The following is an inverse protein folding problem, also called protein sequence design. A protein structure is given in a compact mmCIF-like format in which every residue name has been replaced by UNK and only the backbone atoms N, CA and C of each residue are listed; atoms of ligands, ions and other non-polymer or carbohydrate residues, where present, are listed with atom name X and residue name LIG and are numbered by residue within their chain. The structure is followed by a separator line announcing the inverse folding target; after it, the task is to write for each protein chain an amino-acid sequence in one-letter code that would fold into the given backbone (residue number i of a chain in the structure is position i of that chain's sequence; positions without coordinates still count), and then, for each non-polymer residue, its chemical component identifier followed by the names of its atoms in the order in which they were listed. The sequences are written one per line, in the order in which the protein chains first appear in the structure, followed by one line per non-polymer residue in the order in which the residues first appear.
data_IF_494174563238
#
_entry.id   IF_494174563238
#
_cell.length_a   1.000
_cell.length_b   1.000
_cell.length_c   1.000
_cell.angle_alpha   90.00
_cell.angle_beta   90.00
_cell.angle_gamma   90.00
#
_symmetry.space_group_name_H-M   'P 1'
#
loop_
_entity.id
_entity.type
_entity.pdbx_description
1 polymer ?
#
# COMPACT_ATOMS: atom_id res chain seq x y z
N UNK A 1 4.80 -3.94 -4.89
CA UNK A 1 3.14 -3.82 -5.68
C UNK A 1 3.56 -2.67 -6.33
N UNK A 2 3.36 -2.85 -7.66
CA UNK A 2 3.36 -1.71 -9.04
C UNK A 2 2.23 -0.91 -8.86
N UNK A 3 2.44 0.74 -9.40
CA UNK A 3 1.38 1.61 -9.05
C UNK A 3 0.59 1.41 -10.49
N UNK A 4 -0.89 1.74 -10.47
CA UNK A 4 -2.19 1.13 -11.18
C UNK A 4 -1.55 1.46 -12.27
N UNK A 5 -0.87 2.85 -12.64
CA UNK A 5 -0.94 3.65 -14.25
C UNK A 5 0.35 2.86 -14.72
N UNK A 6 0.65 1.62 -14.36
CA UNK A 6 2.28 0.67 -14.86
C UNK A 6 1.58 -0.48 -14.85
N UNK A 7 0.27 -0.43 -15.04
CA UNK A 7 -0.69 -2.02 -15.49
C UNK A 7 -1.07 -2.13 -16.33
N UNK A 8 -1.25 -2.68 -18.06
CA UNK A 8 -2.15 -3.15 -18.90
C UNK A 8 -3.17 -3.37 -18.51
N UNK A 9 -4.13 -2.98 -17.74
CA UNK A 9 -5.60 -3.65 -17.63
C UNK A 9 -6.61 -4.44 -19.04
N UNK A 10 -6.70 -4.05 -20.04
CA UNK A 10 -7.23 -4.47 -20.84
C UNK A 10 -6.05 -6.40 -21.57
N UNK A 11 -5.29 -6.28 -21.04
CA UNK A 11 -4.44 -7.38 -21.33
C UNK A 11 -5.56 -8.87 -20.79
N UNK A 12 -5.45 -9.86 -21.35
CA UNK A 12 -6.70 -10.81 -21.07
C UNK A 12 -6.08 -11.67 -20.40
N UNK A 13 -5.65 -11.46 -19.14
CA UNK A 13 -5.44 -12.51 -18.10
C UNK A 13 -6.36 -12.15 -16.68
N UNK A 14 -6.82 -13.28 -16.10
CA UNK A 14 -7.42 -13.56 -15.03
C UNK A 14 -7.38 -13.54 -13.40
N UNK A 15 -7.66 -13.25 -12.42
CA UNK A 15 -7.21 -12.51 -10.94
C UNK A 15 -6.38 -13.81 -10.94
N UNK A 16 -6.72 -15.08 -10.94
CA UNK A 16 -5.79 -16.26 -10.65
C UNK A 16 -4.31 -16.35 -11.27
N UNK A 17 -4.42 -15.84 -12.63
CA UNK A 17 -2.80 -15.55 -13.46
C UNK A 17 -2.01 -14.71 -12.47
N UNK A 18 -2.73 -13.23 -12.37
CA UNK A 18 -2.19 -12.21 -12.01
C UNK A 18 -1.35 -12.72 -10.84
N UNK A 19 -2.35 -13.49 -9.70
CA UNK A 19 -2.02 -13.57 -8.36
C UNK A 19 -0.79 -15.04 -8.53
N UNK A 20 -1.10 -15.50 -9.03
CA UNK A 20 0.08 -17.07 -9.82
C UNK A 20 1.58 -16.16 -10.08
N UNK A 21 1.77 -15.22 -10.96
CA UNK A 21 2.80 -14.66 -11.63
C UNK A 21 3.73 -14.21 -10.11
N UNK A 22 2.95 -14.16 -8.51
CA UNK A 22 3.96 -14.29 -7.85
C UNK A 22 4.39 -15.40 -7.10
N UNK A 23 4.41 -16.48 -7.43
CA UNK A 23 5.00 -18.18 -7.56
C UNK A 23 6.23 -18.08 -8.70
N UNK A 24 6.14 -17.10 -9.63
CA UNK A 24 7.15 -17.40 -10.93
C UNK A 24 8.82 -18.09 -10.12
N UNK A 25 8.95 -16.78 -9.53
CA UNK A 25 10.39 -16.82 -9.09
C UNK A 25 10.51 -18.28 -8.10
N UNK A 26 9.83 -19.07 -7.55
CA UNK A 26 9.76 -20.10 -6.80
C UNK A 26 9.49 -21.33 -7.45
N UNK A 27 8.73 -21.27 -8.42
CA UNK A 27 8.83 -22.61 -9.78
C UNK A 27 9.73 -22.93 -10.34
N UNK A 28 10.86 -21.83 -10.46
CA UNK A 28 11.76 -21.97 -11.39
C UNK A 28 11.05 -21.80 -13.01
N UNK A 29 11.96 -21.25 -14.44
CA UNK A 29 11.98 -20.86 -15.55
C UNK A 29 11.03 -22.06 -15.78
N UNK A 30 10.51 -22.28 -17.05
CA UNK A 30 9.57 -24.02 -17.73
C UNK A 30 9.07 -24.39 -16.78
N UNK A 31 8.60 -24.29 -15.87
CA UNK A 31 7.89 -25.02 -14.63
C UNK A 31 6.26 -24.64 -14.63
N UNK A 32 5.38 -25.93 -14.90
CA UNK A 32 3.81 -25.26 -15.01
C UNK A 32 3.81 -25.31 -13.06
N UNK A 33 3.19 -24.93 -13.21
CA UNK A 33 2.29 -24.70 -11.68
C UNK A 33 1.77 -25.92 -11.21
N UNK A 34 1.89 -26.34 -10.09
CA UNK A 34 1.59 -27.22 -9.33
C UNK A 34 0.74 -26.98 -8.32
N UNK A 35 -0.33 -28.16 -7.97
CA UNK A 35 -1.06 -27.75 -6.67
C UNK A 35 -0.99 -27.03 -5.33
N UNK A 36 0.06 -27.75 -4.76
CA UNK A 36 0.58 -26.16 -4.51
C UNK A 36 0.84 -24.75 -4.57
N UNK A 37 1.02 -24.49 -5.53
CA UNK A 37 1.01 -23.20 -6.25
C UNK A 37 -0.04 -22.84 -6.09
N UNK A 38 -1.14 -23.34 -6.68
CA UNK A 38 -2.89 -22.96 -6.52
C UNK A 38 -3.26 -22.69 -5.06
N UNK A 39 -2.82 -23.51 -4.48
CA UNK A 39 -3.29 -23.54 -2.80
C UNK A 39 -2.79 -22.51 -2.47
N UNK A 40 -1.79 -21.56 -2.88
CA UNK A 40 -0.67 -20.75 -1.65
C UNK A 40 -1.79 -19.41 -2.78
N UNK A 41 -2.17 -19.33 -3.83
CA UNK A 41 -2.99 -18.30 -4.70
C UNK A 41 -4.38 -17.92 -4.33
N UNK A 42 -5.13 -19.68 -3.97
CA UNK A 42 -6.12 -19.50 -3.19
C UNK A 42 -6.31 -18.85 -1.61
N UNK A 43 -4.89 -19.61 -0.99
CA UNK A 43 -4.95 -18.67 0.21
C UNK A 43 -4.51 -17.29 0.30
N UNK A 44 -4.02 -16.69 -0.28
CA UNK A 44 -3.78 -15.21 -0.93
C UNK A 44 -4.99 -14.57 -0.79
N UNK A 45 -5.55 -15.15 -1.80
CA UNK A 45 -6.91 -14.76 -2.16
C UNK A 45 -8.05 -14.47 -1.22
N UNK A 46 -7.76 -15.47 -0.33
CA UNK A 46 -8.83 -15.43 0.82
C UNK A 46 -8.57 -13.94 1.66
N UNK A 47 -7.27 -14.37 2.02
CA UNK A 47 -6.96 -13.27 2.52
C UNK A 47 -7.56 -12.17 2.34
N UNK A 48 -7.08 -11.09 1.36
CA UNK A 48 -8.06 -10.27 0.57
C UNK A 48 -9.44 -10.42 0.34
N UNK A 49 -10.18 -11.37 0.69
CA UNK A 49 -11.88 -11.64 0.04
C UNK A 49 -11.81 -11.41 -1.38
N UNK A 50 -11.06 -12.11 -2.44
CA UNK A 50 -10.99 -12.37 -3.51
C UNK A 50 -10.99 -13.57 -4.10
N UNK A 51 -11.08 -14.82 -3.61
CA UNK A 51 -11.08 -15.99 -3.81
C UNK A 51 -12.55 -16.51 -5.12
N UNK A 52 -13.44 -15.91 -4.53
CA UNK A 52 -14.60 -15.39 -5.79
C UNK A 52 -14.02 -14.97 -7.03
N UNK A 53 -13.52 -14.23 -7.00
CA UNK A 53 -13.20 -13.47 -7.94
C UNK A 53 -11.87 -14.28 -9.43
N UNK A 54 -11.27 -15.21 -8.44
CA UNK A 54 -10.04 -16.00 -9.21
C UNK A 54 -10.32 -16.27 -10.82
N UNK A 55 -11.29 -16.20 -10.93
CA UNK A 55 -11.35 -16.65 -12.76
C UNK A 55 -12.04 -15.22 -13.46
N UNK A 56 -12.18 -14.64 -12.82
CA UNK A 56 -12.81 -12.91 -13.30
C UNK A 56 -11.40 -12.47 -13.59
N UNK A 57 -11.56 -11.61 -14.93
CA UNK A 57 -10.81 -11.03 -15.82
C UNK A 57 -10.75 -9.56 -15.44
N UNK A 58 -8.64 -9.22 -15.40
CA UNK A 58 -8.56 -8.06 -14.68
C UNK A 58 -9.56 -7.03 -15.08
N UNK A 59 -9.61 -6.54 -16.33
CA UNK A 59 -10.37 -5.44 -16.68
C UNK A 59 -11.90 -5.11 -16.09
N UNK A 60 -12.09 -6.20 -15.25
CA UNK A 60 -13.63 -6.19 -14.49
C UNK A 60 -13.59 -5.96 -13.15
N UNK A 61 -12.30 -5.62 -13.13
CA UNK A 61 -12.25 -5.38 -11.53
C UNK A 61 -12.28 -3.91 -10.94
N UNK A 62 -12.85 -3.09 -10.37
CA UNK A 62 -12.83 -1.78 -9.51
C UNK A 62 -11.48 -1.65 -9.19
N UNK A 63 -11.10 -0.49 -8.21
CA UNK A 63 -10.25 -0.05 -8.50
C UNK A 63 -9.45 -0.72 -6.74
N UNK A 64 -10.41 -0.98 -6.28
CA UNK A 64 -10.22 -1.19 -4.87
C UNK A 64 -9.58 -3.13 -4.87
N UNK A 65 -10.60 -3.63 -6.00
CA UNK A 65 -10.37 -4.83 -6.23
C UNK A 65 -9.18 -5.53 -6.72
N UNK A 66 -8.67 -4.31 -7.53
CA UNK A 66 -7.44 -3.99 -8.52
C UNK A 66 -6.24 -4.13 -7.25
N UNK A 67 -6.28 -3.01 -6.69
CA UNK A 67 -5.77 -3.43 -4.99
C UNK A 67 -5.44 -4.52 -4.49
N UNK A 68 -6.26 -5.22 -4.27
CA UNK A 68 -6.62 -6.13 -3.55
C UNK A 68 -5.79 -7.79 -4.20
N UNK A 69 -5.96 -7.91 -4.97
CA UNK A 69 -5.41 -8.71 -6.22
C UNK A 69 -4.00 -8.35 -6.21
N UNK A 70 -3.29 -7.02 -6.13
CA UNK A 70 -1.69 -7.00 -5.78
C UNK A 70 -1.19 -7.37 -4.79
N UNK A 71 -2.08 -7.44 -3.67
CA UNK A 71 -1.80 -7.90 -2.09
C UNK A 71 -1.21 -9.51 -2.39
N UNK A 72 -2.73 -9.84 -2.81
CA UNK A 72 -3.08 -11.30 -3.06
C UNK A 72 -1.20 -11.88 -3.87
N UNK A 73 -1.12 -11.37 -4.42
CA UNK A 73 0.05 -11.30 -5.84
C UNK A 73 1.27 -11.64 -4.80
N UNK A 74 1.69 -10.60 -3.50
CA UNK A 74 2.55 -9.95 -2.94
C UNK A 74 2.64 -11.18 -1.64
N UNK A 75 1.73 -12.02 -1.58
CA UNK A 75 1.10 -12.30 -0.43
C UNK A 75 1.55 -14.06 -0.82
N UNK A 76 1.12 -14.24 -2.64
CA UNK A 76 1.15 -15.76 -2.69
C UNK A 76 2.65 -16.19 -3.10
N UNK A 77 3.28 -14.83 -3.26
CA UNK A 77 5.58 -15.17 -3.15
C UNK A 77 5.87 -15.55 -2.16
N UNK A 78 5.20 -15.55 -0.79
CA UNK A 78 5.34 -15.68 1.13
C UNK A 78 6.60 -14.66 0.74
N UNK A 79 6.51 -13.84 0.45
CA UNK A 79 7.08 -12.08 0.86
C UNK A 79 7.05 -12.55 2.69
N UNK A 80 8.28 -12.12 3.10
CA UNK A 80 8.15 -11.70 4.40
C UNK A 80 8.28 -9.86 4.43
N UNK A 81 8.60 -9.28 3.50
CA UNK A 81 8.32 -8.28 3.66
C UNK A 81 7.89 -7.17 1.98
N UNK A 82 7.13 -6.67 2.53
CA UNK A 82 5.45 -6.39 1.26
C UNK A 82 6.09 -4.21 1.60
N UNK A 83 6.67 -4.20 -0.04
CA UNK A 83 6.72 -2.42 0.02
C UNK A 83 5.73 -1.92 -1.22
N UNK A 84 4.82 -0.74 -0.62
CA UNK A 84 3.87 -0.61 -1.47
C UNK A 84 3.70 0.83 -1.24
N UNK A 85 3.87 1.52 -3.07
CA UNK A 85 4.00 3.24 -2.94
C UNK A 85 2.46 3.52 -3.24
N UNK A 86 2.43 4.55 -1.94
CA UNK A 86 0.91 5.23 -2.41
C UNK A 86 -0.19 4.12 -2.62
N UNK A 87 -0.77 2.87 -1.80
CA UNK A 87 -1.66 2.31 -2.34
C UNK A 87 -3.25 2.62 -1.99
N UNK A 88 -3.38 3.49 -1.35
CA UNK A 88 -4.38 3.77 -1.13
C UNK A 88 -4.74 5.42 -1.64
N UNK A 89 -3.82 5.90 -3.09
CA UNK A 89 -4.33 6.96 -3.45
C UNK A 89 -5.72 6.47 -4.24
N UNK A 90 -6.48 7.61 -4.92
CA UNK A 90 -7.30 7.12 -5.18
C UNK A 90 -8.65 6.57 -4.97
N UNK A 91 -8.38 5.80 -3.85
CA UNK A 91 -9.62 5.03 -2.59
C UNK A 91 -10.40 6.47 -2.35
N UNK A 92 -11.88 5.73 -1.97
CA UNK A 92 -12.70 6.70 -1.44
C UNK A 92 -12.82 6.38 -0.56
N UNK A 93 -12.89 7.48 1.11
CA UNK A 93 -13.10 7.01 2.47
C UNK A 93 -13.22 5.03 2.76
N UNK A 94 -14.26 5.08 2.05
CA UNK A 94 -14.50 3.59 2.50
C UNK A 94 -13.77 2.12 2.00
N UNK A 95 -13.18 2.43 1.11
CA UNK A 95 -12.46 1.68 -0.03
C UNK A 95 -11.13 1.40 1.02
N UNK A 96 -10.68 2.68 1.51
CA UNK A 96 -9.32 3.07 2.56
C UNK A 96 -9.42 2.32 3.63
N UNK A 97 -10.71 2.23 4.88
CA UNK A 97 -11.15 1.66 5.52
C UNK A 97 -10.55 -0.11 5.60
N UNK A 98 -11.05 -0.36 4.36
CA UNK A 98 -11.43 -1.83 4.03
C UNK A 98 -10.05 -2.21 3.82
N UNK A 99 -9.17 -1.40 3.23
CA UNK A 99 -7.44 -1.72 2.59
C UNK A 99 -6.51 -1.30 4.12
N UNK A 100 -6.95 -0.75 4.65
CA UNK A 100 -6.33 -0.98 6.42
C UNK A 100 -6.93 -1.97 7.04
N UNK A 101 -8.06 -2.55 7.06
CA UNK A 101 -8.16 -3.90 7.45
C UNK A 101 -7.60 -5.25 7.16
N UNK A 102 -7.60 -5.19 5.85
CA UNK A 102 -6.62 -6.09 5.17
C UNK A 102 -5.10 -5.74 5.57
N UNK A 103 -4.38 -4.66 5.16
CA UNK A 103 -3.27 -4.43 6.15
C UNK A 103 -3.10 -4.94 7.63
N UNK A 104 -3.87 -4.77 8.27
CA UNK A 104 -3.76 -4.79 9.61
C UNK A 104 -3.92 -6.39 10.10
N UNK A 105 -4.71 -7.24 9.06
CA UNK A 105 -4.18 -9.11 9.00
C UNK A 105 -3.56 -9.17 8.23
N UNK A 106 -2.59 -8.69 7.46
CA UNK A 106 -1.21 -9.17 7.50
C UNK A 106 0.15 -9.34 8.64
N UNK A 107 -0.70 -8.16 9.77
CA UNK A 107 0.35 -8.35 11.19
C UNK A 107 0.61 -9.94 11.56
N UNK A 108 -0.76 -10.23 11.12
CA UNK A 108 -1.10 -11.62 12.37
C UNK A 108 -0.63 -12.99 11.22
N UNK A 109 0.12 -12.66 10.14
CA UNK A 109 0.67 -13.08 9.23
C UNK A 109 2.13 -13.38 9.31
N UNK A 110 2.69 -12.75 10.25
CA UNK A 110 4.34 -12.52 10.32
C UNK A 110 4.59 -11.84 9.35
N UNK A 111 4.06 -11.13 7.93
CA UNK A 111 4.30 -10.24 7.14
C UNK A 111 4.84 -8.76 7.72
N UNK A 112 5.96 -7.94 7.21
CA UNK A 112 6.27 -6.56 7.50
C UNK A 112 5.36 -6.11 6.48
N UNK A 113 4.99 -5.03 6.17
CA UNK A 113 4.63 -4.10 5.38
C UNK A 113 4.89 -2.70 5.79
N UNK A 114 5.45 -2.17 4.54
CA UNK A 114 5.97 -0.52 4.56
C UNK A 114 5.83 0.06 3.36
N UNK A 115 4.54 0.36 3.55
CA UNK A 115 3.60 1.53 2.63
C UNK A 115 4.22 3.13 2.67
N UNK A 116 4.32 3.74 2.05
CA UNK A 116 4.24 5.01 1.38
C UNK A 116 3.29 5.73 1.30
N UNK A 117 3.28 6.82 1.98
CA UNK A 117 1.56 7.65 2.14
C UNK A 117 2.14 9.16 2.64
N UNK A 118 1.19 10.02 2.13
CA UNK A 118 1.16 11.55 2.30
C UNK A 118 0.13 11.81 3.21
N UNK A 119 -1.15 11.25 3.95
CA UNK A 119 -1.91 11.99 5.05
C UNK A 119 -0.95 11.42 6.26
N UNK A 120 -0.70 12.57 6.55
CA UNK A 120 -0.03 12.68 8.08
C UNK A 120 -1.14 11.76 9.32
N UNK A 121 -2.33 12.44 8.78
CA UNK A 121 -3.40 12.05 10.18
C UNK A 121 -4.15 10.61 9.63
N UNK A 122 -3.89 10.13 8.53
CA UNK A 122 -4.21 8.76 8.22
C UNK A 122 -3.00 7.49 8.51
N UNK A 123 -1.87 8.19 8.91
CA UNK A 123 -0.73 7.74 9.16
C UNK A 123 -0.27 7.19 10.91
N UNK A 124 -0.83 8.38 11.05
CA UNK A 124 -1.18 8.24 12.92
C UNK A 124 -2.32 7.30 13.44
N UNK A 125 -3.49 7.33 12.51
CA UNK A 125 -4.37 6.68 13.13
C UNK A 125 -4.29 5.18 13.30
N UNK A 126 -3.09 4.48 11.87
CA UNK A 126 -3.63 3.11 11.22
C UNK A 126 -2.02 2.80 11.43
N UNK A 127 -1.18 3.20 11.87
CA UNK A 127 0.10 2.71 11.62
C UNK A 127 0.83 2.78 13.09
N UNK A 128 1.44 1.84 13.85
CA UNK A 128 2.40 1.83 14.90
C UNK A 128 3.31 2.74 14.59
N UNK A 129 3.90 2.22 13.74
CA UNK A 129 5.83 2.68 13.54
C UNK A 129 5.76 3.46 12.52
N UNK A 130 6.04 5.01 12.24
CA UNK A 130 6.37 6.21 11.12
C UNK A 130 7.62 5.89 11.14
N UNK A 131 8.23 6.41 9.87
CA UNK A 131 9.38 6.49 8.81
C UNK A 131 9.72 7.72 8.03
N UNK A 132 9.59 8.63 8.73
CA UNK A 132 9.78 10.48 8.07
C UNK A 132 10.90 10.74 7.17
N UNK A 133 10.80 10.67 6.22
CA UNK A 133 12.05 11.00 4.98
C UNK A 133 11.88 12.53 4.18
N UNK A 134 13.29 12.97 3.97
CA UNK A 134 12.65 14.03 3.14
C UNK A 134 14.52 14.20 3.01
N UNK A 135 14.89 13.59 1.54
CA UNK A 135 16.08 13.12 1.22
C UNK A 135 17.28 12.20 2.27
N UNK A 136 17.30 12.91 3.75
CA UNK A 136 17.44 11.91 5.02
C UNK A 136 16.50 11.65 5.67
N UNK A 137 16.92 11.15 6.26
CA UNK A 137 15.54 10.07 7.28
C UNK A 137 15.36 11.28 8.34
N UNK A 138 14.81 11.77 9.01
CA UNK A 138 13.95 12.76 10.03
C UNK A 138 13.35 11.87 11.43
N UNK A 139 13.49 10.90 10.98
CA UNK A 139 12.79 10.71 12.20
C UNK A 139 12.53 8.48 12.00
N UNK A 140 12.21 7.88 12.89
CA UNK A 140 11.74 6.75 12.91
C UNK A 140 11.35 6.01 14.25
N UNK A 141 9.92 5.31 14.04
CA UNK A 141 9.28 5.42 16.05
C UNK A 141 8.29 5.36 15.84
N UNK A 142 7.37 5.69 16.82
CA UNK A 142 5.83 6.00 16.99
C UNK A 142 5.39 7.28 16.89
N UNK A 143 4.19 7.48 15.70
CA UNK A 143 3.72 8.52 15.34
C UNK A 143 3.40 9.83 16.04
N UNK A 144 3.40 9.79 17.48
CA UNK A 144 3.30 10.48 18.24
C UNK A 144 4.63 11.20 18.71
N UNK A 145 5.66 10.63 18.37
CA UNK A 145 7.17 11.04 18.74
C UNK A 145 7.96 11.33 17.10
N UNK A 146 7.33 10.82 16.14
CA UNK A 146 8.03 11.45 14.98
C UNK A 146 7.33 12.29 13.89
N UNK A 147 5.80 12.49 14.06
CA UNK A 147 5.31 13.65 13.25
C UNK A 147 5.05 14.49 14.33
N UNK A 148 6.39 15.43 14.73
CA UNK A 148 6.02 16.52 15.37
C UNK A 148 6.23 17.42 14.23
N UNK A 149 5.37 18.59 15.22
CA UNK A 149 5.18 19.72 14.32
C UNK A 149 7.09 20.05 13.60
N UNK A 150 8.01 20.15 14.51
CA UNK A 150 9.16 20.79 13.69
C UNK A 150 9.86 19.64 12.52
N UNK A 151 9.48 18.96 12.90
CA UNK A 151 9.82 17.39 11.98
C UNK A 151 9.15 17.74 10.67
N UNK A 152 7.82 17.67 10.95
CA UNK A 152 6.81 17.97 9.50
C UNK A 152 7.45 18.96 9.03
N UNK A 153 7.68 20.20 9.61
CA UNK A 153 8.12 21.25 8.83
C UNK A 153 9.16 20.93 7.95
N UNK A 154 10.58 20.18 8.87
CA UNK A 154 11.35 19.98 8.26
C UNK A 154 10.61 19.07 6.78
N UNK A 155 10.60 18.09 7.37
CA UNK A 155 9.85 17.39 5.68
C UNK A 155 9.42 17.88 4.94
N UNK A 156 8.73 18.93 4.83
CA UNK A 156 7.37 19.36 3.73
C UNK A 156 8.47 21.11 3.29
N UNK A 157 9.53 21.35 4.38
CA UNK A 157 10.10 22.49 4.06
C UNK A 157 9.69 24.01 4.10
N UNK A 158 8.91 23.75 5.03
CA UNK A 158 7.57 24.58 5.90
C UNK A 158 8.35 25.63 6.66
N UNK A 159 8.52 26.99 6.81
CA UNK A 159 9.28 27.62 7.66
C UNK A 159 7.85 27.71 8.41
N UNK A 160 7.99 26.83 9.95
CA UNK A 160 7.41 27.47 10.99
C UNK A 160 7.26 28.43 11.74
N UNK A 161 6.75 29.94 11.42
CA UNK A 161 6.28 30.96 11.58
C UNK A 161 5.96 30.77 13.27
N UNK A 162 6.69 29.97 14.53
CA UNK A 162 5.99 29.29 15.64
C UNK A 162 5.40 30.72 16.58
N UNK A 163 5.32 31.96 16.00
CA UNK A 163 5.19 33.13 16.64
C UNK A 163 3.18 33.35 17.07
N UNK A 164 2.78 32.54 16.33
CA UNK A 164 0.89 32.51 16.43
C UNK A 164 0.29 31.59 15.65
N UNK A 165 -0.22 30.35 16.72
CA UNK A 165 -0.90 30.71 16.72
C UNK A 165 -1.42 29.36 18.18
N UNK A 166 -2.03 29.88 19.19
CA UNK A 166 -2.95 28.94 20.58
C UNK A 166 -4.02 28.81 19.49
N UNK A 167 -3.93 27.81 18.60
CA UNK A 167 -4.81 26.62 18.27
C UNK A 167 -4.84 25.48 17.30
N UNK A 168 -5.23 24.40 18.33
CA UNK A 168 -4.60 22.71 17.84
C UNK A 168 -4.76 22.52 15.96
N UNK A 169 -5.29 23.10 15.46
CA UNK A 169 -5.11 22.26 13.84
C UNK A 169 -4.00 23.37 13.06
N UNK A 170 -3.04 22.35 12.40
CA UNK A 170 -2.27 21.96 11.51
C UNK A 170 -2.95 22.38 10.37
N UNK A 171 -3.67 23.37 9.30
CA UNK A 171 -3.19 23.13 7.92
C UNK A 171 -2.89 23.37 7.00
N UNK A 172 -2.26 21.93 6.91
CA UNK A 172 -1.60 21.60 6.29
C UNK A 172 -1.54 22.17 4.09
N UNK A 173 -1.88 23.00 4.16
CA UNK A 173 -2.42 23.54 2.74
C UNK A 173 -2.14 23.03 1.36
N UNK A 174 -2.89 22.48 0.33
CA UNK A 174 -2.33 21.67 -0.58
C UNK A 174 -1.47 22.73 -1.06
N UNK A 175 0.18 22.53 -1.36
CA UNK A 175 1.31 23.13 -1.81
C UNK A 175 1.47 21.90 -3.11
N UNK A 176 0.80 21.39 -3.99
CA UNK A 176 0.81 21.13 -5.02
C UNK A 176 1.22 22.12 -6.13
N UNK A 177 1.66 22.89 -6.23
CA UNK A 177 2.13 23.84 -7.34
C UNK A 177 2.41 23.29 -8.72
N UNK A 178 1.39 22.96 -9.46
CA UNK A 178 1.46 22.58 -10.80
C UNK A 178 2.12 23.11 -11.95
N UNK A 179 3.36 23.81 -11.86
CA UNK A 179 4.06 24.77 -12.47
C UNK A 179 5.54 24.46 -12.49
N UNK A 180 5.89 23.66 -13.08
CA UNK A 180 7.51 23.75 -13.61
C UNK A 180 7.61 23.47 -15.45
N UNK A 181 8.23 24.48 -16.23
CA UNK A 181 8.17 24.69 -17.62
C UNK A 181 8.70 23.42 -18.60
#
# INVERSE_FOLDING_TARGET
VPQRNQVDWEFPVTVGDVVMMGRVGQMGLFRSAKDRDWKLVHQALEVVGMDAYIKRQISQLSVGQQQRMFIARALAQEAELILMDEPLTGLDASLQEEAFRILDSLQSLDVTVLISHHDVKAVSQHFERVLLLNKEMLGIGRADQVLTPEKLAKAYGVELDLASTSDDTLVLGDMYNDDAP
#
